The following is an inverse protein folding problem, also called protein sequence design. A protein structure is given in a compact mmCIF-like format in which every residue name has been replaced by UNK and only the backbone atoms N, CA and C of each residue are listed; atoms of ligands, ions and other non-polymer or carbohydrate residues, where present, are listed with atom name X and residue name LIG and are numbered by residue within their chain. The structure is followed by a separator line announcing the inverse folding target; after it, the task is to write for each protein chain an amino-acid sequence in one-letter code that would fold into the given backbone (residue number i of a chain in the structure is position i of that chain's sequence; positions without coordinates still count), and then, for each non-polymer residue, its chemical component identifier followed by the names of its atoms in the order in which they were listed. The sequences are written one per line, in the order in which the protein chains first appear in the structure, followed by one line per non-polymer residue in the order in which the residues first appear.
data_IF_071928266869
#
_entry.id   IF_071928266869
#
_cell.length_a   1.000
_cell.length_b   1.000
_cell.length_c   1.000
_cell.angle_alpha   90.00
_cell.angle_beta   90.00
_cell.angle_gamma   90.00
#
_symmetry.space_group_name_H-M   'P 1'
#
loop_
_entity.id
_entity.type
_entity.pdbx_description
1 polymer ?
#
# COMPACT_ATOMS: atom_id res chain seq x y z
N UNK A 1 36.73 -42.74 -39.74
CA UNK A 1 38.71 -41.99 -39.38
C UNK A 1 38.05 -41.45 -37.84
N UNK A 2 38.83 -41.72 -37.39
CA UNK A 2 39.22 -41.24 -35.92
C UNK A 2 40.30 -39.86 -35.84
N UNK A 3 39.15 -39.13 -35.67
CA UNK A 3 39.82 -37.49 -35.08
C UNK A 3 40.79 -37.69 -33.74
N UNK A 4 41.95 -37.55 -34.39
CA UNK A 4 43.43 -36.83 -32.96
C UNK A 4 42.75 -36.14 -32.40
N UNK A 5 42.89 -35.93 -31.22
CA UNK A 5 42.71 -34.20 -30.66
C UNK A 5 43.86 -33.25 -31.15
N UNK A 6 43.82 -32.15 -31.67
CA UNK A 6 44.92 -31.27 -31.62
C UNK A 6 45.90 -30.68 -29.92
N UNK A 7 46.79 -30.75 -30.37
CA UNK A 7 47.92 -30.38 -29.01
C UNK A 7 47.18 -28.80 -28.55
N UNK A 8 46.72 -28.51 -29.60
CA UNK A 8 46.28 -27.19 -28.46
C UNK A 8 44.99 -27.66 -27.32
N UNK A 9 44.26 -28.65 -27.77
CA UNK A 9 43.13 -28.88 -26.58
C UNK A 9 43.57 -29.50 -25.19
N UNK A 10 44.41 -30.13 -25.28
CA UNK A 10 45.34 -30.68 -24.06
C UNK A 10 45.62 -29.91 -23.23
N UNK A 11 46.24 -28.61 -23.83
CA UNK A 11 47.56 -28.10 -22.95
C UNK A 11 46.12 -26.97 -21.96
N UNK A 12 45.08 -26.53 -22.79
CA UNK A 12 43.85 -25.58 -21.92
C UNK A 12 43.36 -26.57 -21.03
N UNK A 13 43.20 -27.99 -21.12
CA UNK A 13 42.61 -28.84 -19.84
C UNK A 13 43.92 -28.81 -18.44
N UNK A 14 44.61 -29.15 -19.06
CA UNK A 14 46.08 -28.61 -18.33
C UNK A 14 45.92 -27.49 -17.19
N UNK A 15 46.07 -26.28 -18.01
CA UNK A 15 46.06 -25.48 -17.01
C UNK A 15 44.71 -24.89 -16.44
N UNK A 16 43.83 -25.54 -16.74
CA UNK A 16 42.25 -25.26 -15.82
C UNK A 16 42.49 -26.35 -14.38
N UNK A 17 42.83 -27.18 -14.48
CA UNK A 17 43.15 -28.30 -13.26
C UNK A 17 44.85 -28.31 -12.90
N UNK A 18 45.57 -26.98 -12.75
CA UNK A 18 46.63 -26.87 -12.12
C UNK A 18 46.08 -25.57 -11.27
N UNK A 19 44.92 -24.79 -11.92
CA UNK A 19 44.70 -23.63 -11.09
C UNK A 19 43.33 -23.99 -9.87
N UNK A 20 43.02 -24.87 -10.32
CA UNK A 20 42.02 -25.50 -9.05
C UNK A 20 43.03 -26.28 -8.41
N UNK A 21 43.93 -26.76 -7.88
CA UNK A 21 44.71 -27.50 -7.22
C UNK A 21 45.82 -26.38 -6.14
N UNK A 22 45.45 -25.37 -7.06
CA UNK A 22 46.96 -24.59 -6.03
C UNK A 22 45.05 -23.70 -5.05
N UNK A 23 44.21 -23.46 -5.47
CA UNK A 23 43.40 -22.93 -4.66
C UNK A 23 42.62 -23.33 -3.80
N UNK A 24 42.50 -24.99 -3.89
CA UNK A 24 41.93 -26.04 -2.98
C UNK A 24 43.24 -26.00 -1.72
N UNK A 25 44.39 -25.82 -2.05
CA UNK A 25 45.75 -26.14 -0.48
C UNK A 25 46.21 -24.89 -0.38
N UNK A 26 45.72 -23.74 -0.73
CA UNK A 26 45.48 -22.31 0.02
C UNK A 26 44.63 -22.01 0.82
N UNK A 27 43.69 -22.43 0.79
CA UNK A 27 42.43 -22.04 1.99
C UNK A 27 42.58 -22.90 3.36
N UNK A 28 42.62 -23.67 3.25
CA UNK A 28 42.90 -24.39 5.17
C UNK A 28 44.40 -23.83 5.75
N UNK A 29 45.24 -22.96 4.70
CA UNK A 29 47.25 -22.15 5.90
C UNK A 29 46.55 -20.96 6.23
N UNK A 30 45.72 -20.51 6.29
CA UNK A 30 45.24 -18.66 6.50
C UNK A 30 44.25 -18.73 7.56
N UNK A 31 43.51 -20.06 7.85
CA UNK A 31 42.90 -20.31 8.99
C UNK A 31 43.50 -20.57 10.33
N UNK A 32 44.82 -20.65 10.60
CA UNK A 32 45.90 -20.95 11.75
C UNK A 32 46.72 -20.16 11.99
N UNK A 33 46.35 -18.58 11.93
CA UNK A 33 46.97 -17.41 11.89
C UNK A 33 46.76 -16.39 12.43
N UNK A 34 45.44 -16.63 13.25
CA UNK A 34 44.20 -15.26 13.64
C UNK A 34 43.96 -15.56 14.59
N UNK A 35 44.01 -17.43 15.40
CA UNK A 35 43.77 -17.55 16.89
C UNK A 35 44.69 -17.04 17.84
N UNK A 36 44.96 -15.76 18.22
CA UNK A 36 46.38 -15.51 19.40
C UNK A 36 45.40 -15.12 20.31
N UNK A 37 45.33 -16.11 21.10
CA UNK A 37 45.55 -15.89 22.98
C UNK A 37 43.85 -14.88 23.44
N UNK A 38 43.30 -15.61 24.02
CA UNK A 38 42.53 -15.22 25.03
C UNK A 38 43.45 -15.36 26.60
N UNK A 39 43.76 -14.26 27.23
CA UNK A 39 44.16 -14.74 28.57
C UNK A 39 43.04 -14.32 29.08
N UNK A 40 42.28 -15.34 30.29
CA UNK A 40 42.05 -15.00 31.66
C UNK A 40 42.57 -14.69 32.65
N UNK A 41 42.60 -13.78 33.45
CA UNK A 41 42.91 -13.67 35.05
C UNK A 41 42.57 -12.35 35.12
N UNK A 42 41.35 -11.39 35.49
CA UNK A 42 40.90 -11.17 36.70
C UNK A 42 41.26 -10.03 37.35
N UNK A 43 40.83 -8.88 38.40
CA UNK A 43 39.50 -8.07 37.99
C UNK A 43 39.54 -6.93 38.63
N UNK A 44 38.46 -5.74 38.84
CA UNK A 44 38.59 -4.50 39.52
C UNK A 44 38.94 -3.19 38.71
N UNK A 45 38.20 -2.35 38.41
CA UNK A 45 37.91 -1.15 38.84
C UNK A 45 36.85 -0.35 37.85
N UNK A 46 36.00 -0.30 37.92
CA UNK A 46 35.13 0.87 38.30
C UNK A 46 35.83 2.33 37.43
N UNK A 47 34.46 2.46 36.01
CA UNK A 47 34.18 3.82 35.70
C UNK A 47 33.08 3.35 35.14
N UNK A 48 31.99 4.01 35.57
CA UNK A 48 30.72 3.68 34.85
C UNK A 48 30.38 5.00 33.88
N UNK A 49 30.27 4.42 32.77
CA UNK A 49 29.30 5.29 31.89
C UNK A 49 28.28 4.97 30.94
N UNK A 50 27.18 5.46 31.18
CA UNK A 50 25.97 5.04 31.10
C UNK A 50 26.39 4.99 29.24
N UNK A 51 26.54 3.89 28.73
CA UNK A 51 26.36 3.60 27.26
C UNK A 51 24.88 3.08 27.37
N UNK A 52 23.90 4.13 26.70
CA UNK A 52 22.24 4.11 27.01
C UNK A 52 21.89 2.35 26.66
N UNK A 53 21.65 1.99 27.02
CA UNK A 53 20.28 0.86 27.00
C UNK A 53 19.33 1.40 26.66
N UNK A 54 18.59 1.89 25.30
CA UNK A 54 17.78 1.57 25.07
C UNK A 54 17.50 0.43 23.99
N UNK A 55 17.47 -0.19 23.72
CA UNK A 55 16.83 -1.46 23.66
C UNK A 55 16.06 -2.03 24.69
N UNK A 56 14.72 -1.46 24.54
CA UNK A 56 13.08 -1.48 25.65
C UNK A 56 12.09 -0.55 25.88
N UNK A 57 12.15 0.74 24.62
CA UNK A 57 10.87 0.91 24.30
C UNK A 57 9.92 0.12 23.36
N UNK A 58 8.89 -0.38 23.76
CA UNK A 58 8.19 -1.14 22.76
C UNK A 58 7.73 -0.14 21.74
N UNK A 59 7.63 -0.68 20.36
CA UNK A 59 6.93 -0.35 19.02
C UNK A 59 5.48 0.12 19.55
N UNK A 60 5.48 1.34 20.16
CA UNK A 60 4.48 2.15 20.02
C UNK A 60 4.30 2.09 18.52
N UNK A 61 2.83 1.73 17.76
CA UNK A 61 2.27 1.33 16.49
C UNK A 61 2.38 3.15 16.33
N UNK A 62 3.43 2.84 15.34
CA UNK A 62 3.29 4.70 15.13
C UNK A 62 2.54 4.51 13.99
N UNK A 63 1.55 5.82 14.12
CA UNK A 63 0.47 5.92 12.99
C UNK A 63 0.40 7.02 11.93
N UNK A 64 0.10 7.33 11.12
CA UNK A 64 -0.32 8.86 10.45
C UNK A 64 -1.38 8.90 9.33
N UNK A 65 -2.03 10.61 9.85
CA UNK A 65 -3.33 10.81 8.98
C UNK A 65 -3.13 10.54 7.55
N UNK A 66 -3.90 9.89 7.39
CA UNK A 66 -3.75 10.18 5.39
C UNK A 66 -5.38 10.70 4.53
N UNK A 67 -5.14 11.28 3.69
CA UNK A 67 -6.54 11.64 2.90
C UNK A 67 -6.69 10.69 2.01
N UNK A 68 -8.04 10.29 2.35
CA UNK A 68 -8.60 9.28 1.49
C UNK A 68 -10.11 9.73 0.98
N UNK A 69 -10.05 9.53 -0.70
CA UNK A 69 -10.88 9.99 -1.39
C UNK A 69 -12.51 9.06 -1.55
N UNK A 70 -13.10 9.58 -0.87
CA UNK A 70 -14.60 8.57 -0.94
C UNK A 70 -15.46 9.32 -2.34
N UNK A 71 -16.74 8.43 -2.82
CA UNK A 71 -17.98 9.24 -3.14
C UNK A 71 -19.04 9.09 -2.55
N UNK A 72 -19.24 11.10 -3.11
CA UNK A 72 -20.09 11.80 -2.02
C UNK A 72 -21.38 10.96 -2.37
N UNK A 73 -22.11 10.97 -1.33
CA UNK A 73 -23.60 10.54 -1.13
C UNK A 73 -24.93 11.26 -2.15
N UNK A 74 -24.78 12.51 -2.32
CA UNK A 74 -25.60 13.16 -2.44
C UNK A 74 -25.65 13.84 -3.64
N UNK A 75 -24.15 14.03 -4.04
CA UNK A 75 -24.23 14.61 -5.53
C UNK A 75 -22.86 13.78 -5.99
N UNK A 76 -22.43 14.78 -7.38
CA UNK A 76 -21.10 13.66 -8.07
C UNK A 76 -19.98 14.48 -7.37
N UNK A 77 -18.58 13.78 -7.57
CA UNK A 77 -17.88 13.77 -7.01
C UNK A 77 -17.24 13.29 -5.82
N UNK A 78 -15.84 13.47 -5.96
CA UNK A 78 -14.86 13.06 -4.27
C UNK A 78 -14.70 13.71 -3.50
N UNK A 79 -15.07 13.22 -1.87
CA UNK A 79 -15.04 13.74 -0.59
C UNK A 79 -14.08 13.61 0.03
N UNK A 80 -12.91 14.17 0.50
CA UNK A 80 -12.16 13.63 1.44
C UNK A 80 -12.38 13.64 2.84
N UNK A 81 -11.82 12.07 3.55
CA UNK A 81 -12.03 11.61 4.37
C UNK A 81 -10.79 11.53 4.75
N UNK A 82 -10.51 12.35 6.58
CA UNK A 82 -9.18 11.59 7.05
C UNK A 82 -9.03 10.41 7.81
N UNK A 83 -8.03 9.80 7.66
CA UNK A 83 -8.03 8.29 8.63
C UNK A 83 -6.68 8.30 9.16
N UNK A 84 -6.38 7.66 9.89
CA UNK A 84 -5.41 7.37 11.12
C UNK A 84 -5.06 5.53 10.35
N UNK A 85 -4.05 5.89 10.19
CA UNK A 85 -3.38 4.61 9.44
C UNK A 85 -2.28 4.25 10.13
N UNK A 86 -1.34 2.37 10.43
CA UNK A 86 -0.28 2.13 10.63
C UNK A 86 0.93 2.58 9.74
N UNK A 87 1.78 3.03 10.68
CA UNK A 87 2.70 3.78 9.62
C UNK A 87 3.97 2.45 9.36
N UNK A 88 4.42 2.88 8.14
CA UNK A 88 5.48 1.84 7.66
C UNK A 88 6.36 2.37 7.33
N UNK A 89 8.04 2.49 7.47
CA UNK A 89 9.24 3.09 6.99
C UNK A 89 9.43 2.87 5.22
N UNK A 90 8.80 1.44 5.24
CA UNK A 90 8.57 0.96 3.65
C UNK A 90 7.50 1.39 2.63
N UNK A 91 7.85 2.49 1.92
CA UNK A 91 6.74 3.02 1.00
C UNK A 91 5.88 2.25 0.36
N UNK A 92 6.03 1.30 -0.06
CA UNK A 92 5.40 0.14 -0.53
C UNK A 92 4.02 -0.63 0.76
N UNK A 93 4.97 -1.20 1.49
CA UNK A 93 3.67 -1.35 2.42
C UNK A 93 2.90 -0.22 3.24
N UNK A 94 3.25 0.87 3.29
CA UNK A 94 2.95 1.69 3.38
C UNK A 94 1.75 2.60 2.22
N UNK A 95 1.65 2.19 0.77
CA UNK A 95 0.53 2.48 0.26
C UNK A 95 -0.15 1.23 -0.05
N UNK A 96 0.39 0.42 0.31
CA UNK A 96 -0.64 -1.01 0.33
C UNK A 96 -1.65 -0.81 1.59
N UNK A 97 -0.88 -0.44 2.67
CA UNK A 97 -2.18 -0.07 3.75
C UNK A 97 -2.86 0.88 3.08
N UNK A 98 -2.87 2.09 2.73
CA UNK A 98 -3.47 3.41 2.54
C UNK A 98 -4.56 2.65 1.87
N UNK A 99 -4.74 1.92 0.30
CA UNK A 99 -5.42 1.03 -0.40
C UNK A 99 -6.52 0.35 0.28
N UNK A 100 -5.52 -0.70 0.95
CA UNK A 100 -6.23 -1.75 1.75
C UNK A 100 -7.34 -0.67 3.20
N UNK A 101 -7.26 0.34 3.23
CA UNK A 101 -8.15 1.29 3.81
C UNK A 101 -9.16 2.02 3.17
N UNK A 102 -8.86 1.84 1.79
CA UNK A 102 -9.85 2.92 1.18
C UNK A 102 -11.06 1.36 0.78
N UNK A 103 -10.39 -0.01 0.13
CA UNK A 103 -11.27 -0.79 -0.18
C UNK A 103 -12.28 -1.09 1.12
N UNK A 104 -12.02 -0.66 2.18
CA UNK A 104 -12.76 -1.16 3.35
C UNK A 104 -14.15 0.15 3.84
N UNK A 105 -14.26 0.81 2.72
CA UNK A 105 -14.89 1.65 2.75
C UNK A 105 -14.48 3.25 3.90
N UNK A 106 -15.76 4.31 3.85
CA UNK A 106 -15.86 5.07 4.43
C UNK A 106 -16.12 5.26 5.92
N UNK A 107 -15.64 5.52 6.64
CA UNK A 107 -15.95 5.77 7.99
C UNK A 107 -17.33 6.73 8.29
N UNK A 108 -17.29 7.41 7.68
CA UNK A 108 -18.48 8.74 7.63
C UNK A 108 -19.96 9.01 6.76
N UNK A 109 -19.80 7.52 6.26
CA UNK A 109 -21.02 7.40 5.64
C UNK A 109 -20.80 8.13 3.98
N UNK A 110 -20.08 8.33 3.54
CA UNK A 110 -19.93 8.81 2.32
C UNK A 110 -19.47 7.13 1.23
N UNK A 111 -19.65 7.06 -0.12
CA UNK A 111 -20.03 5.76 -0.42
C UNK A 111 -18.53 5.37 -1.38
N UNK A 112 -18.40 3.75 -0.63
CA UNK A 112 -17.36 3.51 -1.34
C UNK A 112 -17.28 3.35 -3.24
N UNK A 113 -16.17 3.39 -2.85
CA UNK A 113 -15.31 3.81 -5.00
C UNK A 113 -15.13 2.43 -5.19
N UNK A 114 -14.95 1.03 -4.62
CA UNK A 114 -14.29 0.25 -4.60
C UNK A 114 -15.26 -1.21 -4.03
N UNK A 115 -15.55 -2.41 -4.51
CA UNK A 115 -16.17 -3.05 -3.81
C UNK A 115 -15.28 -3.91 -2.91
N UNK A 116 -16.00 -4.32 -1.97
CA UNK A 116 -15.19 -4.96 -0.71
C UNK A 116 -14.62 -5.96 -0.60
N UNK A 117 -15.11 -6.98 -2.22
CA UNK A 117 -13.82 -7.95 -2.85
C UNK A 117 -12.65 -7.53 -2.89
N UNK A 118 -12.39 -6.43 -3.23
CA UNK A 118 -11.33 -5.91 -4.25
C UNK A 118 -10.35 -6.32 -2.81
N UNK A 119 -9.01 -6.42 -3.62
CA UNK A 119 -7.40 -6.85 -2.98
C UNK A 119 -6.26 -6.27 -3.27
N UNK A 120 -5.68 -5.84 -2.62
CA UNK A 120 -4.82 -5.21 -2.83
C UNK A 120 -3.60 -6.26 -2.84
N UNK A 121 -2.62 -6.65 -4.44
CA UNK A 121 -1.91 -7.92 -4.22
C UNK A 121 -0.74 -7.60 -3.95
N UNK A 122 -0.60 -6.14 -4.33
CA UNK A 122 0.98 -5.63 -4.39
C UNK A 122 0.97 -4.13 -5.18
N UNK A 123 1.56 -3.46 -4.46
CA UNK A 123 2.33 -1.79 -4.77
C UNK A 123 3.92 -1.76 -4.74
N UNK A 124 4.13 -1.17 -5.81
CA UNK A 124 5.69 -0.74 -5.44
C UNK A 124 5.84 0.75 -5.94
N UNK A 125 6.71 1.12 -5.70
CA UNK A 125 6.96 2.66 -6.79
C UNK A 125 8.55 2.83 -7.42
N UNK A 126 8.89 2.80 -8.24
CA UNK A 126 9.76 3.16 -9.22
C UNK A 126 10.32 4.72 -8.60
N UNK A 127 11.18 4.51 -8.91
CA UNK A 127 12.39 5.77 -9.07
C UNK A 127 11.79 6.87 -9.19
N UNK A 128 10.81 7.31 -10.55
CA UNK A 128 10.37 7.94 -10.99
C UNK A 128 9.16 8.57 -10.24
N UNK A 129 9.16 7.74 -9.56
CA UNK A 129 7.67 8.39 -8.66
C UNK A 129 6.50 7.84 -9.35
N UNK A 130 6.22 6.85 -10.25
CA UNK A 130 4.85 5.76 -10.24
C UNK A 130 5.04 5.29 -9.33
N UNK A 131 3.67 5.06 -8.70
CA UNK A 131 3.14 3.76 -8.08
C UNK A 131 2.30 2.94 -8.82
N UNK A 132 2.82 1.62 -8.87
CA UNK A 132 2.27 0.60 -9.45
C UNK A 132 1.54 -0.07 -8.47
N UNK A 133 -0.01 0.19 -8.84
CA UNK A 133 -0.77 -0.40 -7.51
C UNK A 133 -1.87 -1.62 -8.17
N UNK A 134 -1.05 -2.58 -7.96
CA UNK A 134 -1.87 -4.28 -8.27
C UNK A 134 -3.41 -4.73 -7.77
N UNK A 135 -4.12 -4.33 -8.21
CA UNK A 135 -5.62 -5.44 -7.41
C UNK A 135 -6.16 -6.43 -8.13
N UNK A 136 -6.80 -7.26 -7.52
CA UNK A 136 -7.43 -8.29 -8.01
C UNK A 136 -8.59 -7.77 -8.93
N UNK A 137 -9.23 -9.12 -9.62
CA UNK A 137 -9.78 -8.57 -10.81
C UNK A 137 -11.27 -8.06 -10.32
N UNK A 138 -11.78 -8.52 -8.96
CA UNK A 138 -12.89 -7.82 -8.24
C UNK A 138 -13.07 -6.16 -8.23
N UNK A 139 -11.75 -5.59 -8.59
CA UNK A 139 -12.05 -4.06 -8.81
C UNK A 139 -12.47 -3.62 -9.74
N UNK A 140 -12.40 -4.31 -10.85
CA UNK A 140 -13.47 -4.32 -12.47
C UNK A 140 -14.89 -4.66 -11.90
N UNK A 141 -15.30 -5.18 -11.24
CA UNK A 141 -16.67 -6.04 -11.27
C UNK A 141 -17.66 -4.66 -10.12
N UNK A 142 -17.72 -3.77 -9.99
CA UNK A 142 -18.56 -3.36 -9.31
C UNK A 142 -18.27 -1.78 -9.79
N UNK A 143 -17.78 -1.58 -10.69
CA UNK A 143 -17.95 0.55 -11.45
C UNK A 143 -19.48 -0.05 -12.72
N UNK A 144 -20.44 0.61 -12.49
CA UNK A 144 -21.25 -0.08 -12.87
C UNK A 144 -21.76 1.74 -14.26
N UNK A 145 -20.60 1.99 -14.53
CA UNK A 145 -20.94 3.10 -15.45
C UNK A 145 -19.16 3.94 -15.32
N UNK A 146 -19.59 4.60 -16.51
CA UNK A 146 -18.28 5.91 -16.98
C UNK A 146 -18.08 6.90 -15.76
N UNK A 147 -19.17 7.50 -14.86
CA UNK A 147 -18.83 7.96 -13.30
C UNK A 147 -18.39 7.60 -12.75
N UNK A 148 -18.84 6.43 -12.44
CA UNK A 148 -18.57 5.33 -10.95
C UNK A 148 -16.93 5.06 -11.10
N UNK A 149 -16.63 4.59 -12.38
CA UNK A 149 -15.23 4.24 -13.10
C UNK A 149 -14.16 5.24 -12.89
N UNK A 150 -14.77 6.57 -13.06
CA UNK A 150 -13.77 7.84 -12.98
C UNK A 150 -13.64 7.95 -11.24
N UNK A 151 -14.02 8.06 -10.71
CA UNK A 151 -14.13 8.26 -8.96
C UNK A 151 -13.49 7.17 -8.55
N UNK A 152 -13.51 5.57 -9.17
CA UNK A 152 -12.98 4.46 -8.98
C UNK A 152 -11.45 4.63 -8.57
N UNK A 153 -11.20 4.79 -10.09
CA UNK A 153 -9.92 5.43 -10.59
C UNK A 153 -9.22 6.57 -9.71
N UNK A 154 -10.22 7.60 -9.52
CA UNK A 154 -9.43 9.28 -8.70
C UNK A 154 -9.10 8.96 -7.55
N UNK A 155 -10.44 7.96 -6.93
CA UNK A 155 -10.53 7.93 -5.36
C UNK A 155 -8.99 7.07 -5.13
N UNK A 156 -8.46 6.15 -5.81
CA UNK A 156 -7.01 5.41 -5.83
C UNK A 156 -5.85 6.25 -6.23
N UNK A 157 -5.90 7.51 -7.08
CA UNK A 157 -5.16 7.93 -7.47
C UNK A 157 -4.94 9.43 -6.58
N UNK A 158 -5.75 9.75 -6.18
CA UNK A 158 -5.77 11.32 -5.01
C UNK A 158 -5.35 10.93 -3.75
N UNK A 159 -6.31 9.65 -3.80
CA UNK A 159 -5.25 9.32 -1.97
C UNK A 159 -4.35 9.04 -2.20
N UNK A 160 -3.23 8.38 -3.44
CA UNK A 160 -1.99 8.08 -3.06
C UNK A 160 -1.06 8.71 -2.95
N UNK A 161 -1.68 10.16 -4.42
CA UNK A 161 -0.42 11.10 -4.88
C UNK A 161 -0.67 12.39 -3.63
N UNK A 162 -2.07 12.95 -3.25
CA UNK A 162 -1.93 13.86 -2.12
C UNK A 162 -0.87 13.47 -0.73
N UNK A 163 -0.95 12.16 0.20
CA UNK A 163 -0.49 11.93 0.67
C UNK A 163 1.15 12.21 1.06
N UNK A 164 1.76 11.26 -0.35
CA UNK A 164 3.30 10.56 -0.65
C UNK A 164 3.52 11.73 -1.54
N UNK A 165 4.35 12.91 -1.32
CA UNK A 165 5.02 13.77 -2.18
C UNK A 165 6.06 12.89 -3.30
N UNK A 166 6.40 11.80 -2.92
CA UNK A 166 7.39 10.52 -3.59
C UNK A 166 6.37 10.17 -4.66
N UNK A 167 5.12 10.12 -4.69
CA UNK A 167 4.27 9.71 -5.55
C UNK A 167 3.66 10.59 -6.42
N UNK A 168 4.20 10.34 -7.83
CA UNK A 168 3.61 11.52 -8.95
C UNK A 168 2.94 10.67 -9.42
N UNK A 169 2.73 9.73 -9.95
CA UNK A 169 1.76 9.02 -10.77
C UNK A 169 1.23 8.01 -10.36
N UNK A 170 -0.02 7.45 -10.45
CA UNK A 170 -0.18 6.08 -9.91
C UNK A 170 -0.74 5.26 -11.14
N UNK A 171 0.03 4.03 -11.82
CA UNK A 171 -0.84 2.89 -12.65
C UNK A 171 -1.56 1.62 -11.79
N UNK A 172 -2.38 1.77 -12.42
CA UNK A 172 -2.89 0.49 -12.23
C UNK A 172 -3.43 -0.80 -12.80
N UNK A 173 -2.90 -1.56 -12.26
CA UNK A 173 -2.98 -3.49 -12.49
C UNK A 173 -3.72 -3.91 -11.77
N UNK A 174 -4.76 -4.96 -12.69
CA UNK A 174 -5.11 -5.55 -12.47
C UNK A 174 -4.51 -7.35 -12.66
N UNK A 175 -4.21 -8.28 -11.63
CA UNK A 175 -3.80 -9.59 -11.52
C UNK A 175 -1.99 -9.47 -12.42
N UNK A 176 -0.96 -8.42 -11.54
CA UNK A 176 0.36 -8.28 -12.61
C UNK A 176 0.18 -7.80 -13.86
N UNK A 177 -0.86 -7.53 -14.56
CA UNK A 177 -1.28 -7.07 -15.57
C UNK A 177 -1.54 -5.43 -16.17
N UNK A 178 -1.26 -4.77 -16.51
CA UNK A 178 -1.73 -3.55 -17.12
C UNK A 178 -3.38 -3.69 -17.89
N UNK A 179 -4.00 -3.01 -17.92
CA UNK A 179 -5.28 -2.92 -18.50
C UNK A 179 -5.33 -1.18 -19.37
N UNK A 180 -6.44 -1.84 -20.06
CA UNK A 180 -7.07 0.12 -20.70
C UNK A 180 -7.87 0.59 -19.59
N UNK A 181 -8.60 0.09 -19.34
CA UNK A 181 -10.20 0.50 -18.31
C UNK A 181 -10.05 -0.54 -17.06
N UNK A 182 -11.23 -0.52 -16.35
CA UNK A 182 -11.76 -1.20 -15.23
C UNK A 182 -12.80 -1.90 -15.66
N UNK A 183 -13.64 -0.79 -16.42
CA UNK A 183 -14.96 -0.81 -17.12
C UNK A 183 -15.72 -0.21 -18.30
N UNK A 184 -14.20 0.63 -19.11
CA UNK A 184 -14.38 0.75 -20.41
C UNK A 184 -14.69 2.17 -20.58
N UNK A 185 -14.27 3.08 -19.55
CA UNK A 185 -14.14 4.67 -19.86
C UNK A 185 -13.35 5.09 -19.54
N UNK A 186 -11.73 4.68 -18.43
CA UNK A 186 -11.24 5.19 -18.03
C UNK A 186 -9.61 4.62 -18.59
N UNK A 187 -9.38 5.63 -19.52
CA UNK A 187 -7.85 5.59 -19.80
C UNK A 187 -6.70 4.57 -18.89
N UNK A 188 -6.73 3.72 -18.73
CA UNK A 188 -5.44 3.31 -17.82
C UNK A 188 -3.92 2.75 -18.32
N UNK A 189 -4.31 2.85 -19.65
CA UNK A 189 -2.49 2.38 -20.11
C UNK A 189 -1.59 3.55 -19.88
N UNK A 190 -1.88 4.33 -19.15
CA UNK A 190 -0.86 5.49 -18.55
C UNK A 190 -0.72 5.65 -17.26
N UNK A 191 0.01 5.91 -16.60
CA UNK A 191 0.07 6.24 -15.09
C UNK A 191 -0.56 7.79 -14.99
N UNK A 192 -1.43 7.41 -14.16
CA UNK A 192 -2.42 9.21 -14.00
C UNK A 192 -1.71 9.31 -12.47
N UNK A 193 -1.81 11.30 -12.58
CA UNK A 193 -1.65 12.36 -12.05
C UNK A 193 -3.12 12.66 -11.38
N UNK A 194 -2.94 13.24 -9.92
CA UNK A 194 -4.15 13.63 -9.43
C UNK A 194 -4.93 14.72 -10.05
N UNK A 195 -6.10 14.34 -10.14
CA UNK A 195 -6.81 15.44 -10.74
C UNK A 195 -7.79 15.65 -9.47
N UNK A 196 -7.66 17.02 -8.67
CA UNK A 196 -8.15 17.39 -7.60
C UNK A 196 -9.83 18.01 -8.23
N UNK A 197 -9.53 18.58 -9.41
CA UNK A 197 -10.86 19.12 -10.26
C UNK A 197 -12.28 17.88 -9.84
N UNK A 198 -12.14 16.91 -9.60
CA UNK A 198 -13.08 15.61 -9.50
C UNK A 198 -13.72 15.88 -7.37
N UNK A 199 -13.17 17.18 -7.00
CA UNK A 199 -13.48 17.24 -5.36
C UNK A 199 -14.78 18.13 -5.35
N UNK A 200 -15.50 17.55 -4.27
CA UNK A 200 -17.28 18.35 -4.39
C UNK A 200 -16.67 19.15 -2.56
N UNK A 201 -16.69 20.00 -3.04
CA UNK A 201 -16.04 21.18 -1.73
C UNK A 201 -17.78 21.68 -0.70
N UNK A 202 -18.68 21.15 -0.47
CA UNK A 202 -19.77 21.11 0.56
C UNK A 202 -19.53 20.32 1.93
N UNK A 203 -19.80 21.02 2.73
CA UNK A 203 -19.47 20.11 3.99
C UNK A 203 -20.59 18.63 3.67
N UNK A 204 -20.18 18.02 4.93
CA UNK A 204 -21.18 16.86 4.78
C UNK A 204 -21.82 17.53 6.52
N UNK A 205 -23.07 17.60 5.97
CA UNK A 205 -24.25 17.65 6.83
C UNK A 205 -23.87 16.14 8.04
N UNK A 206 -23.63 16.42 9.38
CA UNK A 206 -23.68 15.08 10.04
C UNK A 206 -24.97 14.73 10.24
N UNK A 207 -24.76 13.25 9.09
CA UNK A 207 -25.88 12.25 9.09
C UNK A 207 -26.84 12.38 10.45
N UNK A 208 -27.65 12.90 10.02
CA UNK A 208 -28.96 12.83 11.26
C UNK A 208 -28.76 11.71 11.59
N UNK A 209 -29.11 11.77 13.34
CA UNK A 209 -29.52 10.59 14.05
C UNK A 209 -30.69 10.26 13.63
N UNK A 210 -30.86 9.01 12.68
CA UNK A 210 -31.96 8.39 12.91
C UNK A 210 -33.01 8.01 13.98
N UNK A 211 -33.45 8.64 14.07
CA UNK A 211 -34.16 8.69 15.54
C UNK A 211 -34.80 9.89 16.07
N UNK A 212 -35.78 10.12 15.20
CA UNK A 212 -37.35 10.92 15.84
C UNK A 212 -38.24 10.57 15.01
N UNK A 213 -38.87 9.46 15.87
CA UNK A 213 -40.62 9.52 15.42
C UNK A 213 -41.30 10.54 15.19
N UNK A 214 -42.00 10.55 13.74
CA UNK A 214 -42.51 11.80 13.11
C UNK A 214 -43.91 12.05 14.29
N UNK A 215 -44.87 12.81 14.39
CA UNK A 215 -45.23 13.39 15.62
C UNK A 215 -46.86 12.68 14.84
N UNK A 216 -47.06 11.69 15.84
CA UNK A 216 -48.37 10.90 15.32
C UNK A 216 -49.64 12.33 15.45
N UNK A 217 -50.13 12.22 14.10
CA UNK A 217 -51.37 13.16 13.99
C UNK A 217 -52.27 12.50 14.69
N UNK A 218 -52.93 13.51 15.67
CA UNK A 218 -53.93 13.76 16.78
C UNK A 218 -54.97 12.70 16.24
N UNK A 219 -55.97 12.54 16.55
CA UNK A 219 -57.13 11.71 15.98
C UNK A 219 -58.46 12.94 16.28
N UNK A 220 -59.21 13.77 15.21
CA UNK A 220 -60.30 14.27 15.89
C UNK A 220 -61.53 13.82 16.47
N UNK A 221 -61.37 14.00 17.78
CA UNK A 221 -62.73 13.54 18.95
C UNK A 221 -63.75 13.78 17.98
N UNK A 222 -64.89 12.92 18.28
CA UNK A 222 -66.47 12.83 18.06
C UNK A 222 -67.03 13.95 18.75
N UNK A 223 -67.62 14.68 17.19
CA UNK A 223 -68.82 15.30 17.44
C UNK A 223 -69.56 15.71 18.47
N UNK A 224 -70.35 16.47 19.26
CA UNK A 224 -71.07 16.77 20.35
C UNK A 224 -72.45 17.23 19.66
N UNK A 225 -73.67 16.16 19.59
CA UNK A 225 -74.62 16.37 18.96
C UNK A 225 -75.44 17.83 19.70
N UNK A 226 -76.01 18.33 19.03
CA UNK A 226 -77.11 19.10 19.28
C UNK A 226 -78.17 18.92 20.33
N UNK A 227 -78.24 19.42 21.57
CA UNK A 227 -79.88 18.96 22.30
C UNK A 227 -80.57 20.24 21.92
N UNK A 228 -81.83 19.85 21.57
CA UNK A 228 -83.27 20.99 21.33
C UNK A 228 -83.28 21.89 22.36
#
# INVERSE_FOLDING_TARGET
MNLRPSRATVLIGLGLAALLTVVVLAVPRVSRLLTRTVPEDEPAAEEARPAREDEGAGHAERTINVKLFFQAADRPGLVMEERTVPFSSDLGTQLKAVVAELIQGSKSGLVATLPPETKVLEVFVSARGVAYVDLSKEASQGTAGSHDELLSVYSIVNSLTVNFPAVRRVQILIEDRPVDTLAGHVDLSRPLTADMTLLTTAPIAPAAPEGSPAPVPASPGPAAAPRS
#
